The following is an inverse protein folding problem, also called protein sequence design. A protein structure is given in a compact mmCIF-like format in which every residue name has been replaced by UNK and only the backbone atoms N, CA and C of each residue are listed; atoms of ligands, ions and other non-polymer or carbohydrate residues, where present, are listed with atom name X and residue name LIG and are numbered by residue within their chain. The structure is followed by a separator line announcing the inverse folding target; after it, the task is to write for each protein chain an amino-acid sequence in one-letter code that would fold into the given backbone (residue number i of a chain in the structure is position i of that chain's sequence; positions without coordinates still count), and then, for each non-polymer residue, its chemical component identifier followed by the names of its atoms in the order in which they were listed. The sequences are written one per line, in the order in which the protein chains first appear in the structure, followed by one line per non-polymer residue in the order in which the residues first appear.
data_IF_577080805030
#
_entry.id   IF_577080805030
#
_cell.length_a   1.000
_cell.length_b   1.000
_cell.length_c   1.000
_cell.angle_alpha   90.00
_cell.angle_beta   90.00
_cell.angle_gamma   90.00
#
_symmetry.space_group_name_H-M   'P 1'
#
loop_
_entity.id
_entity.type
_entity.pdbx_description
1 polymer ?
#
# COMPACT_ATOMS: atom_id res chain seq x y z
N UNK A 1 -4.67 -20.83 -9.36
CA UNK A 1 -3.77 -20.75 -8.30
C UNK A 1 -2.79 -21.71 -8.88
N UNK A 2 -1.84 -22.10 -8.23
CA UNK A 2 -0.48 -22.90 -8.02
C UNK A 2 -0.71 -22.49 -6.29
N UNK A 3 -0.86 -24.38 -5.80
CA UNK A 3 -1.19 -24.02 -4.27
C UNK A 3 0.53 -24.02 -3.33
N UNK A 4 0.18 -22.78 -2.56
CA UNK A 4 1.49 -22.51 -1.88
C UNK A 4 1.55 -23.52 -0.66
N UNK A 5 1.12 -24.81 -0.65
CA UNK A 5 0.97 -25.56 0.38
C UNK A 5 2.63 -25.66 1.12
N UNK A 6 3.70 -25.42 0.45
CA UNK A 6 4.99 -25.96 0.60
C UNK A 6 5.53 -24.78 1.43
N UNK A 7 5.07 -23.83 0.73
CA UNK A 7 5.74 -22.73 0.81
C UNK A 7 4.89 -21.80 2.39
N UNK A 8 3.54 -22.41 2.45
CA UNK A 8 2.76 -22.52 4.24
C UNK A 8 3.44 -23.07 4.89
N UNK A 9 3.92 -24.33 4.72
CA UNK A 9 4.90 -25.38 5.34
C UNK A 9 6.05 -24.83 6.27
N UNK A 10 6.54 -24.10 5.26
CA UNK A 10 7.99 -23.19 5.74
C UNK A 10 7.47 -21.80 6.27
N UNK A 11 6.64 -20.92 6.23
CA UNK A 11 5.99 -20.35 7.07
C UNK A 11 5.93 -20.73 8.77
N UNK A 12 5.15 -21.83 8.88
CA UNK A 12 4.62 -22.32 10.07
C UNK A 12 5.65 -23.09 10.90
N UNK A 13 6.91 -23.11 10.06
CA UNK A 13 8.53 -23.69 10.93
C UNK A 13 8.86 -22.05 11.16
N UNK A 14 8.70 -21.06 10.70
CA UNK A 14 9.43 -19.83 10.61
C UNK A 14 8.75 -19.10 11.70
N UNK A 15 7.64 -19.70 12.28
CA UNK A 15 6.31 -18.89 13.17
C UNK A 15 7.25 -18.01 14.14
N UNK A 16 7.33 -17.02 14.46
CA UNK A 16 7.64 -15.89 15.25
C UNK A 16 6.37 -15.03 16.01
N UNK A 17 5.32 -15.13 15.94
CA UNK A 17 3.99 -14.90 16.38
C UNK A 17 4.04 -13.32 15.97
N UNK A 18 4.63 -12.80 14.55
CA UNK A 18 4.29 -12.32 13.45
C UNK A 18 3.62 -12.45 12.41
N UNK A 19 2.60 -11.52 11.64
CA UNK A 19 1.85 -11.53 10.63
C UNK A 19 2.12 -13.01 9.64
N UNK A 20 1.07 -13.96 9.35
CA UNK A 20 1.59 -14.99 7.96
C UNK A 20 0.15 -14.79 7.24
N UNK A 21 0.80 -14.53 6.21
CA UNK A 21 0.02 -14.51 4.82
C UNK A 21 -0.99 -15.83 4.71
N UNK A 22 -0.90 -16.88 5.24
CA UNK A 22 -1.51 -18.17 5.26
C UNK A 22 -3.07 -17.71 4.86
N UNK A 23 -3.28 -17.48 5.83
CA UNK A 23 -5.23 -16.98 6.09
C UNK A 23 -5.95 -16.36 4.80
N UNK A 24 -5.07 -14.87 4.68
CA UNK A 24 -5.67 -14.30 3.68
C UNK A 24 -5.33 -14.96 1.91
N UNK A 25 -4.63 -15.84 2.05
CA UNK A 25 -4.22 -16.64 0.90
C UNK A 25 -5.34 -17.53 0.59
N UNK A 26 -5.88 -18.36 1.85
CA UNK A 26 -6.62 -19.13 1.75
C UNK A 26 -7.91 -18.95 1.07
N UNK A 27 -8.49 -17.24 0.94
CA UNK A 27 -9.16 -17.09 0.01
C UNK A 27 -9.12 -16.92 -1.25
N UNK A 28 -8.32 -17.42 -1.94
CA UNK A 28 -7.92 -17.52 -3.70
C UNK A 28 -8.09 -16.26 -4.09
N UNK A 29 -7.87 -15.06 -3.48
CA UNK A 29 -8.15 -13.89 -4.38
C UNK A 29 -6.83 -13.35 -4.58
N UNK A 30 -6.76 -12.58 -6.16
CA UNK A 30 -5.87 -12.06 -6.61
C UNK A 30 -5.40 -10.77 -5.83
N UNK A 31 -5.94 -10.18 -5.47
CA UNK A 31 -5.76 -9.13 -4.61
C UNK A 31 -5.99 -9.11 -2.98
N UNK A 32 -4.73 -9.23 -2.33
CA UNK A 32 -4.59 -9.22 -0.65
C UNK A 32 -4.47 -8.06 -0.14
N UNK A 33 -5.12 -7.46 0.07
CA UNK A 33 -5.25 -6.08 1.63
C UNK A 33 -5.44 -6.43 2.63
N UNK A 34 -3.51 -5.91 3.01
CA UNK A 34 -2.90 -6.32 4.03
C UNK A 34 -2.85 -5.11 5.46
N UNK A 35 -3.61 -4.81 6.21
CA UNK A 35 -3.37 -3.42 6.51
C UNK A 35 -3.52 -3.46 8.09
N UNK A 36 -3.60 -2.28 8.83
CA UNK A 36 -3.18 -2.26 10.59
C UNK A 36 -2.13 -1.55 11.05
N UNK A 37 -2.07 -1.58 12.40
CA UNK A 37 -1.33 -0.99 13.18
C UNK A 37 0.41 -1.27 11.92
N UNK A 38 1.33 -0.37 13.02
CA UNK A 38 2.65 -0.69 13.27
C UNK A 38 2.92 -1.92 13.44
N UNK A 39 3.93 -2.39 13.18
CA UNK A 39 4.97 -3.11 13.56
C UNK A 39 3.97 -4.66 14.20
N UNK A 40 2.79 -5.25 13.19
CA UNK A 40 2.21 -5.80 13.16
C UNK A 40 2.79 -7.57 12.79
N UNK A 41 3.65 -6.68 11.97
CA UNK A 41 5.15 -7.71 11.09
C UNK A 41 4.20 -8.27 9.92
N UNK A 42 3.64 -6.76 8.99
CA UNK A 42 3.09 -7.51 7.62
C UNK A 42 4.08 -7.28 6.76
N UNK A 43 5.05 -6.52 6.84
CA UNK A 43 6.25 -6.22 5.65
C UNK A 43 6.93 -7.97 6.04
N UNK A 44 7.14 -8.07 7.18
CA UNK A 44 8.13 -8.48 7.32
C UNK A 44 7.20 -10.54 7.04
N UNK A 45 6.32 -10.65 7.15
CA UNK A 45 4.89 -11.84 6.85
C UNK A 45 5.30 -12.09 5.33
N UNK A 46 4.58 -11.02 4.49
CA UNK A 46 5.02 -11.11 2.60
C UNK A 46 6.00 -11.28 2.64
N UNK A 47 7.43 -10.77 3.24
CA UNK A 47 8.86 -11.07 2.82
C UNK A 47 9.01 -11.87 2.93
N UNK A 48 8.43 -12.83 3.52
CA UNK A 48 9.01 -14.35 4.36
C UNK A 48 8.37 -15.06 3.10
N UNK A 49 7.18 -14.92 3.10
CA UNK A 49 6.63 -16.22 2.08
C UNK A 49 7.17 -15.58 0.54
N UNK A 50 7.03 -14.72 0.11
CA UNK A 50 7.91 -14.56 -1.24
C UNK A 50 9.66 -15.20 -1.14
N UNK A 51 10.38 -14.81 -0.73
CA UNK A 51 11.01 -15.40 -0.07
C UNK A 51 11.25 -16.90 -0.35
N UNK A 52 10.13 -17.84 0.71
CA UNK A 52 9.80 -19.06 0.25
C UNK A 52 9.28 -19.45 -1.21
N UNK A 53 8.68 -19.05 -1.25
CA UNK A 53 8.59 -18.89 -2.80
C UNK A 53 9.11 -19.05 -4.27
N UNK A 54 10.28 -18.03 -4.10
CA UNK A 54 11.43 -17.89 -4.61
C UNK A 54 11.92 -19.08 -4.88
N UNK A 55 12.44 -19.46 -3.20
CA UNK A 55 13.21 -20.78 -3.32
C UNK A 55 13.06 -22.25 -3.28
N UNK A 56 11.22 -22.34 -3.38
CA UNK A 56 10.92 -23.52 -3.42
C UNK A 56 10.21 -23.49 -4.88
N UNK A 57 9.37 -22.67 -5.25
CA UNK A 57 8.80 -23.00 -6.47
C UNK A 57 9.59 -22.43 -7.76
N UNK A 58 10.63 -21.57 -7.26
CA UNK A 58 11.47 -20.54 -8.68
C UNK A 58 10.44 -19.62 -8.98
N UNK A 59 9.54 -19.05 -8.16
CA UNK A 59 8.52 -17.55 -8.17
C UNK A 59 9.30 -16.50 -8.13
N UNK A 60 8.92 -15.34 -9.02
CA UNK A 60 9.20 -14.23 -8.63
C UNK A 60 8.46 -13.16 -8.82
N UNK A 61 8.65 -12.01 -7.87
CA UNK A 61 8.13 -11.03 -7.16
C UNK A 61 8.95 -9.66 -7.84
N UNK A 62 7.74 -8.70 -7.60
CA UNK A 62 8.28 -7.72 -7.64
C UNK A 62 7.91 -6.60 -6.57
N UNK A 63 8.94 -5.85 -6.19
CA UNK A 63 8.53 -4.82 -4.81
C UNK A 63 8.61 -3.32 -5.30
N UNK A 64 7.33 -2.99 -4.95
CA UNK A 64 6.95 -1.66 -5.20
C UNK A 64 6.74 -0.29 -4.23
N UNK A 65 7.42 0.02 -4.30
CA UNK A 65 6.96 1.50 -3.93
C UNK A 65 6.50 3.12 -4.77
N UNK A 66 5.81 4.18 -3.95
CA UNK A 66 5.25 4.90 -4.76
C UNK A 66 5.97 5.92 -5.38
N UNK A 67 7.23 6.27 -5.07
CA UNK A 67 8.41 7.01 -5.69
C UNK A 67 9.41 6.44 -5.71
N UNK A 68 10.60 6.77 -6.46
CA UNK A 68 11.96 6.46 -6.86
C UNK A 68 12.63 6.52 -5.52
N UNK A 69 12.42 7.70 -5.12
CA UNK A 69 13.64 8.04 -3.78
C UNK A 69 12.66 7.13 -2.43
N UNK A 70 11.88 6.75 -2.42
CA UNK A 70 11.43 5.57 -1.89
C UNK A 70 11.63 4.38 -1.34
N UNK A 71 11.49 4.12 -3.05
CA UNK A 71 11.89 2.87 -3.14
C UNK A 71 13.52 2.68 -2.71
N UNK A 72 14.34 3.52 -3.66
CA UNK A 72 16.07 3.33 -2.94
C UNK A 72 16.40 3.18 -1.41
N UNK A 73 15.75 3.66 -1.08
CA UNK A 73 15.59 3.68 0.73
C UNK A 73 15.25 2.20 1.51
N UNK A 74 14.34 1.87 0.75
CA UNK A 74 13.42 0.76 1.21
C UNK A 74 13.97 -0.28 0.66
N UNK A 75 14.42 -0.51 -0.59
CA UNK A 75 14.73 -1.94 -0.90
C UNK A 75 15.04 -2.91 -0.59
N UNK A 76 16.31 -2.53 -0.02
CA UNK A 76 16.91 -3.90 0.71
C UNK A 76 16.48 -3.72 2.07
N UNK A 77 16.39 -2.86 2.79
CA UNK A 77 15.71 -2.94 4.08
C UNK A 77 14.22 -3.47 4.26
N UNK A 78 13.47 -3.75 3.22
CA UNK A 78 12.30 -4.73 3.16
C UNK A 78 12.29 -6.02 3.74
N UNK A 79 13.45 -6.82 3.19
CA UNK A 79 14.01 -8.58 3.52
C UNK A 79 14.69 -8.52 4.30
N UNK A 80 15.61 -7.69 5.00
CA UNK A 80 16.29 -7.54 6.24
C UNK A 80 16.07 -8.98 7.21
N UNK A 81 14.51 -8.72 7.66
CA UNK A 81 14.49 -8.95 8.77
C UNK A 81 13.51 -10.56 8.54
N UNK A 82 13.01 -10.97 7.28
CA UNK A 82 12.57 -11.29 6.74
C UNK A 82 13.95 -12.93 6.74
N UNK A 83 15.09 -12.18 5.52
CA UNK A 83 16.15 -12.64 5.85
C UNK A 83 16.72 -13.61 7.07
N UNK A 84 16.95 -12.57 8.01
CA UNK A 84 17.37 -12.87 9.68
C UNK A 84 16.73 -14.15 9.87
N UNK A 85 14.88 -14.23 10.45
CA UNK A 85 14.46 -14.82 10.51
C UNK A 85 14.65 -16.45 9.94
N UNK A 86 14.93 -16.81 8.12
CA UNK A 86 14.93 -17.63 7.69
C UNK A 86 16.29 -18.29 7.91
N UNK A 87 17.21 -17.07 8.49
CA UNK A 87 18.38 -17.99 8.65
C UNK A 87 18.67 -18.84 9.51
N UNK A 88 18.14 -17.84 10.90
CA UNK A 88 18.14 -18.59 12.23
C UNK A 88 17.33 -19.62 12.47
N UNK A 89 16.39 -19.90 11.38
CA UNK A 89 15.07 -20.74 11.67
C UNK A 89 16.32 -22.34 10.74
N UNK A 90 16.24 -23.33 11.39
CA UNK A 90 17.10 -24.87 11.00
C UNK A 90 16.08 -25.11 10.10
N UNK A 91 16.24 -25.23 8.66
CA UNK A 91 15.38 -25.38 7.64
C UNK A 91 15.88 -26.06 6.56
N UNK A 92 17.35 -26.71 6.60
CA UNK A 92 18.30 -27.04 6.00
C UNK A 92 18.43 -26.23 4.68
N UNK A 93 18.42 -25.22 4.83
CA UNK A 93 19.29 -23.91 3.80
C UNK A 93 19.32 -22.44 4.43
N UNK A 94 20.19 -21.95 4.14
CA UNK A 94 20.39 -20.55 4.48
C UNK A 94 20.69 -19.41 3.23
N UNK A 95 20.37 -18.50 3.41
CA UNK A 95 20.22 -17.37 1.86
C UNK A 95 21.58 -16.39 2.52
N UNK A 96 22.46 -16.49 1.64
CA UNK A 96 23.83 -16.26 1.62
C UNK A 96 24.44 -15.05 1.17
N UNK A 97 23.62 -14.82 0.18
CA UNK A 97 23.52 -13.77 -0.71
C UNK A 97 22.04 -13.08 -0.95
N UNK A 98 21.75 -11.85 -0.47
CA UNK A 98 20.38 -10.97 -1.06
C UNK A 98 20.56 -9.55 -1.27
N UNK A 99 20.73 -9.56 -2.89
CA UNK A 99 21.04 -7.74 -3.15
C UNK A 99 20.01 -7.32 -4.14
N UNK A 100 19.91 -5.88 -4.16
CA UNK A 100 19.32 -5.69 -5.46
C UNK A 100 20.34 -4.57 -6.58
N UNK A 101 20.28 -5.56 -7.26
CA UNK A 101 21.74 -4.86 -8.39
C UNK A 101 20.86 -4.54 -9.80
N UNK A 102 21.26 -3.02 -10.14
CA UNK A 102 20.00 -2.88 -11.28
C UNK A 102 18.66 -2.94 -11.34
N UNK A 103 18.28 -2.90 -10.25
CA UNK A 103 16.63 -3.00 -9.93
C UNK A 103 16.27 -4.09 -10.24
N UNK A 104 16.90 -5.34 -9.72
CA UNK A 104 16.95 -6.89 -9.77
C UNK A 104 17.21 -6.95 -8.31
N UNK A 105 16.42 -8.25 -7.66
CA UNK A 105 16.89 -8.60 -6.87
C UNK A 105 17.43 -10.30 -6.89
N UNK A 106 18.71 -10.67 -6.68
CA UNK A 106 19.89 -11.67 -6.60
C UNK A 106 20.00 -12.03 -5.32
N UNK A 107 19.91 -13.50 -5.47
CA UNK A 107 20.01 -14.25 -4.21
C UNK A 107 20.47 -15.77 -4.52
N UNK A 108 21.37 -16.08 -3.36
CA UNK A 108 22.15 -17.45 -3.71
C UNK A 108 21.56 -18.11 -2.24
N UNK A 109 21.43 -18.99 -2.69
CA UNK A 109 21.22 -20.61 -1.59
C UNK A 109 21.78 -21.53 -0.99
N UNK A 110 22.49 -21.87 0.04
CA UNK A 110 23.04 -22.93 0.44
C UNK A 110 22.00 -23.80 0.89
N UNK A 111 22.34 -25.26 0.91
CA UNK A 111 21.86 -26.15 1.79
C UNK A 111 22.96 -26.41 2.66
N UNK A 112 22.27 -26.78 3.75
CA UNK A 112 23.07 -27.22 5.26
C UNK A 112 24.48 -28.52 4.71
N UNK A 113 25.22 -27.77 5.06
CA UNK A 113 26.83 -28.89 4.28
C UNK A 113 26.96 -28.31 2.48
N UNK A 114 26.76 -27.50 2.55
CA UNK A 114 27.31 -27.19 1.11
C UNK A 114 27.85 -26.15 1.36
N UNK A 115 29.06 -25.43 0.75
CA UNK A 115 30.20 -25.20 0.96
C UNK A 115 30.36 -24.10 -0.67
N UNK A 116 30.45 -23.05 -0.67
CA UNK A 116 30.22 -22.02 -1.53
C UNK A 116 31.49 -22.53 -3.06
N UNK A 117 32.83 -22.93 -2.26
CA UNK A 117 34.01 -22.92 -2.93
C UNK A 117 34.51 -24.40 -2.11
N UNK A 118 35.09 -24.93 -2.97
CA UNK A 118 35.52 -26.16 -2.51
C UNK A 118 37.66 -25.90 -1.79
N UNK A 119 38.05 -26.73 -1.33
CA UNK A 119 39.48 -26.17 -0.80
C UNK A 119 40.01 -26.30 -2.50
N UNK A 120 41.11 -25.80 -2.80
CA UNK A 120 41.83 -25.36 -3.96
C UNK A 120 43.31 -26.46 -3.80
N UNK A 121 43.39 -27.24 -5.01
CA UNK A 121 44.07 -28.20 -4.71
C UNK A 121 45.02 -28.18 -6.23
N UNK A 122 46.06 -27.88 -6.39
CA UNK A 122 47.32 -28.08 -7.21
C UNK A 122 47.21 -28.93 -8.99
N UNK A 123 47.90 -29.05 -9.17
CA UNK A 123 47.68 -30.32 -10.46
C UNK A 123 48.23 -32.07 -9.81
N UNK A 124 49.28 -31.55 -8.40
CA UNK A 124 49.64 -32.55 -8.07
C UNK A 124 48.69 -33.28 -6.83
N UNK A 125 47.60 -32.94 -6.55
CA UNK A 125 46.73 -33.38 -5.36
C UNK A 125 46.77 -32.42 -4.33
N UNK A 126 48.34 -31.42 -4.21
CA UNK A 126 48.44 -30.70 -2.66
C UNK A 126 47.19 -30.03 -2.53
N UNK A 127 47.04 -29.60 -1.28
CA UNK A 127 45.94 -28.15 -0.76
C UNK A 127 46.82 -26.95 -1.03
N UNK A 128 46.19 -26.21 -1.85
CA UNK A 128 46.67 -24.90 -2.57
C UNK A 128 46.39 -23.96 -0.66
N UNK A 129 47.49 -23.81 0.27
CA UNK A 129 46.95 -22.56 0.92
C UNK A 129 46.70 -21.40 0.47
N UNK A 130 45.66 -20.97 0.68
CA UNK A 130 45.15 -19.59 0.68
C UNK A 130 45.27 -18.84 2.18
N UNK A 131 45.71 -17.28 1.96
CA UNK A 131 44.94 -16.35 3.23
C UNK A 131 43.41 -16.33 3.42
N UNK A 132 43.13 -15.84 4.25
CA UNK A 132 41.75 -15.65 4.67
C UNK A 132 41.24 -15.03 4.08
N UNK A 133 41.73 -13.78 3.34
CA UNK A 133 41.16 -12.35 2.42
C UNK A 133 41.47 -13.27 1.17
N UNK A 134 41.68 -13.70 0.29
CA UNK A 134 41.95 -14.31 -0.86
C UNK A 134 40.90 -15.61 -0.80
N UNK A 135 40.64 -16.51 -0.10
CA UNK A 135 39.51 -17.54 -0.01
C UNK A 135 38.23 -16.46 0.20
N UNK A 136 38.37 -15.40 1.53
CA UNK A 136 36.82 -14.71 1.35
C UNK A 136 36.39 -13.91 0.10
N UNK A 137 37.44 -13.49 -0.60
CA UNK A 137 37.63 -12.75 -2.10
C UNK A 137 36.77 -13.67 -2.82
N UNK A 138 37.35 -15.09 -2.94
CA UNK A 138 36.92 -16.13 -3.72
C UNK A 138 35.55 -16.61 -3.63
N UNK A 139 35.07 -16.74 -2.21
CA UNK A 139 33.75 -17.02 -1.75
C UNK A 139 32.80 -15.74 -2.41
N UNK A 140 33.02 -14.85 -1.80
CA UNK A 140 32.68 -13.08 -2.30
C UNK A 140 32.02 -13.59 -3.74
N UNK A 141 33.34 -13.90 -4.98
CA UNK A 141 33.30 -14.12 -6.40
C UNK A 141 31.88 -15.29 -6.67
N UNK A 142 32.27 -16.46 -6.00
CA UNK A 142 31.48 -17.46 -6.37
C UNK A 142 29.76 -17.30 -5.70
N UNK A 143 29.82 -16.93 -4.55
CA UNK A 143 28.50 -16.51 -4.33
C UNK A 143 27.91 -15.60 -4.90
N UNK A 144 28.47 -14.55 -5.78
CA UNK A 144 28.17 -13.69 -6.66
C UNK A 144 27.23 -14.73 -8.12
N UNK A 145 28.42 -15.20 -8.76
CA UNK A 145 28.11 -16.39 -9.79
C UNK A 145 27.12 -17.38 -9.74
N UNK A 146 26.76 -17.43 -8.34
CA UNK A 146 25.63 -18.31 -7.96
C UNK A 146 24.18 -17.66 -8.31
N UNK A 147 24.46 -16.19 -8.17
CA UNK A 147 23.39 -15.75 -7.78
C UNK A 147 22.27 -15.87 -8.60
N UNK A 148 20.92 -16.21 -8.62
CA UNK A 148 19.83 -16.29 -9.27
C UNK A 148 18.95 -14.79 -9.19
N UNK A 149 18.37 -14.29 -10.27
CA UNK A 149 17.09 -13.18 -10.41
C UNK A 149 16.44 -13.79 -9.20
N UNK A 150 15.72 -13.48 -8.27
CA UNK A 150 14.59 -13.83 -7.90
C UNK A 150 13.17 -12.36 -7.79
N UNK A 151 13.65 -11.46 -8.11
CA UNK A 151 12.59 -10.59 -8.11
C UNK A 151 13.12 -9.17 -8.74
N UNK A 152 12.50 -7.90 -8.87
CA UNK A 152 12.83 -7.20 -9.42
C UNK A 152 12.05 -5.72 -8.37
N UNK A 153 12.80 -4.17 -8.69
CA UNK A 153 12.11 -3.19 -7.96
C UNK A 153 11.24 -2.30 -8.84
N UNK A 154 10.06 -1.83 -8.80
CA UNK A 154 9.38 -0.60 -9.56
C UNK A 154 9.18 0.66 -8.93
N UNK A 155 9.17 1.78 -9.00
CA UNK A 155 8.92 2.87 -8.75
C UNK A 155 7.85 3.14 -9.26
N UNK A 156 5.88 2.93 -8.89
CA UNK A 156 5.08 3.25 -9.61
C UNK A 156 5.03 4.32 -10.16
N UNK A 157 5.75 5.46 -10.04
CA UNK A 157 5.39 7.05 -10.59
C UNK A 157 6.57 6.78 -12.48
N UNK A 158 7.11 5.55 -11.70
CA UNK A 158 7.83 5.28 -13.64
C UNK A 158 7.06 4.34 -14.04
N UNK A 159 5.98 3.35 -13.42
CA UNK A 159 5.72 2.45 -14.02
C UNK A 159 5.89 2.08 -15.62
N UNK A 160 5.02 3.17 -16.09
CA UNK A 160 5.07 3.52 -17.35
C UNK A 160 6.26 3.47 -18.30
N UNK A 161 7.31 4.15 -18.19
CA UNK A 161 8.49 4.24 -18.83
C UNK A 161 9.23 2.76 -18.68
N UNK A 162 9.23 1.59 -17.29
CA UNK A 162 9.90 0.82 -16.99
C UNK A 162 9.09 0.01 -18.21
N UNK A 163 7.84 -0.19 -18.46
CA UNK A 163 7.41 -1.75 -19.06
C UNK A 163 7.83 -1.83 -20.69
N UNK A 164 8.10 -0.98 -20.71
CA UNK A 164 8.89 -0.82 -22.10
C UNK A 164 10.18 -1.47 -22.44
N UNK A 165 11.39 -1.61 -21.18
CA UNK A 165 12.60 -2.18 -21.21
C UNK A 165 12.45 -4.10 -20.50
N UNK A 166 11.05 -4.04 -19.98
CA UNK A 166 11.44 -5.12 -18.68
C UNK A 166 10.34 -5.99 -18.79
N UNK A 167 10.46 -7.54 -19.02
CA UNK A 167 9.44 -8.56 -19.06
C UNK A 167 9.30 -9.16 -17.79
N UNK A 168 7.92 -8.36 -17.49
CA UNK A 168 7.61 -8.83 -16.01
C UNK A 168 6.52 -10.10 -15.98
N UNK A 169 6.71 -10.59 -17.36
CA UNK A 169 5.79 -11.87 -17.47
C UNK A 169 5.90 -13.45 -16.90
N UNK A 170 6.83 -13.05 -16.21
CA UNK A 170 7.16 -14.03 -15.10
C UNK A 170 7.08 -13.88 -13.60
N UNK A 171 6.38 -12.66 -13.39
CA UNK A 171 5.83 -12.03 -12.23
C UNK A 171 5.19 -13.03 -11.48
N UNK A 172 4.56 -13.43 -10.78
CA UNK A 172 3.86 -14.35 -9.34
C UNK A 172 3.51 -13.60 -8.60
N UNK A 173 4.09 -12.27 -8.20
CA UNK A 173 3.51 -11.72 -6.54
C UNK A 173 4.37 -10.04 -6.96
N UNK A 174 3.26 -9.27 -6.95
CA UNK A 174 3.61 -8.03 -6.90
C UNK A 174 3.25 -7.70 -5.30
N UNK A 175 4.30 -6.56 -4.63
CA UNK A 175 4.34 -6.53 -3.46
C UNK A 175 4.26 -5.13 -3.42
N UNK A 176 3.29 -4.59 -2.70
CA UNK A 176 3.21 -2.80 -2.89
C UNK A 176 2.80 -2.46 -1.50
N UNK A 177 4.52 -1.94 -0.91
CA UNK A 177 4.36 -1.53 0.78
C UNK A 177 4.34 -0.18 0.93
N UNK A 178 3.36 0.05 2.05
CA UNK A 178 3.03 1.24 1.80
C UNK A 178 1.97 2.15 1.13
N UNK A 179 1.26 1.42 0.66
CA UNK A 179 0.30 1.66 -0.68
C UNK A 179 -0.47 2.96 0.41
N UNK A 180 -1.33 3.03 1.68
CA UNK A 180 -1.57 3.91 2.18
C UNK A 180 -0.82 4.83 2.97
N UNK A 181 -0.75 5.96 1.95
CA UNK A 181 0.00 7.18 2.38
C UNK A 181 -0.67 8.20 3.57
N UNK A 182 0.14 8.68 4.69
CA UNK A 182 -0.05 9.41 5.67
C UNK A 182 -1.41 10.59 4.95
N UNK A 183 -0.94 11.09 3.95
CA UNK A 183 -1.25 12.50 3.54
C UNK A 183 -1.95 12.20 1.92
N UNK A 184 -3.52 12.80 1.64
CA UNK A 184 -3.91 12.59 0.35
C UNK A 184 -3.03 13.08 -0.75
N UNK A 185 -1.60 14.41 -0.59
CA UNK A 185 -0.55 14.79 -1.26
C UNK A 185 0.60 13.74 -1.82
N UNK A 186 0.05 12.85 -0.96
CA UNK A 186 1.32 12.05 -1.30
C UNK A 186 1.11 10.70 -2.40
N UNK A 187 -0.51 10.77 -3.02
CA UNK A 187 -0.63 9.54 -4.17
C UNK A 187 -0.25 10.42 -5.24
N UNK A 188 -0.36 9.28 -5.76
CA UNK A 188 0.28 9.84 -7.58
C UNK A 188 -1.06 10.18 -8.42
N UNK A 189 -0.97 11.44 -9.07
CA UNK A 189 -1.78 11.88 -9.95
C UNK A 189 -2.36 13.49 -9.29
N UNK A 190 -3.12 14.52 -9.85
CA UNK A 190 -3.86 15.38 -9.52
C UNK A 190 -5.08 15.85 -9.88
N UNK A 191 -5.74 16.66 -9.24
CA UNK A 191 -7.29 17.14 -9.06
C UNK A 191 -7.67 16.36 -10.45
N UNK A 192 -6.92 16.72 -12.03
CA UNK A 192 -7.55 16.20 -13.07
C UNK A 192 -7.10 14.80 -13.71
N UNK A 193 -6.30 14.44 -12.43
CA UNK A 193 -5.94 12.76 -12.67
C UNK A 193 -5.94 12.08 -11.47
N UNK A 194 -6.95 12.03 -10.44
CA UNK A 194 -7.27 11.03 -9.54
C UNK A 194 -6.59 10.14 -9.38
N UNK A 195 -6.93 9.48 -10.59
CA UNK A 195 -6.47 7.62 -11.01
C UNK A 195 -5.37 6.92 -11.11
N UNK A 196 -4.54 7.77 -11.09
CA UNK A 196 -3.30 7.72 -11.63
C UNK A 196 -2.44 7.19 -10.78
N UNK A 197 -2.73 6.10 -9.69
CA UNK A 197 -1.90 5.23 -9.03
C UNK A 197 -2.59 4.28 -9.10
N UNK A 198 -3.95 3.91 -9.29
CA UNK A 198 -4.75 2.97 -9.37
C UNK A 198 -4.64 2.44 -10.81
N UNK A 199 -4.20 3.74 -12.36
CA UNK A 199 -4.31 3.12 -13.44
C UNK A 199 -2.97 2.58 -13.73
N UNK A 200 -1.48 2.87 -13.26
CA UNK A 200 -0.18 2.50 -13.28
C UNK A 200 0.02 1.05 -12.70
N UNK A 201 -0.76 1.21 -10.93
CA UNK A 201 -0.94 -0.33 -10.65
C UNK A 201 -1.29 -1.33 -11.53
N UNK A 202 -2.98 -1.47 -11.48
CA UNK A 202 -3.15 -1.69 -12.66
C UNK A 202 -2.60 -2.46 -14.07
N UNK A 203 -1.75 -1.56 -14.61
CA UNK A 203 -1.06 -1.44 -16.04
C UNK A 203 -0.21 -2.47 -15.92
N UNK A 204 0.28 -2.33 -14.53
CA UNK A 204 1.69 -3.08 -14.06
C UNK A 204 0.80 -4.64 -13.50
N UNK A 205 0.24 -4.81 -13.29
CA UNK A 205 -0.78 -5.78 -12.94
C UNK A 205 -0.63 -6.57 -13.66
N UNK A 206 -1.82 -6.31 -15.13
CA UNK A 206 -1.87 -6.90 -16.38
C UNK A 206 -0.41 -6.81 -17.07
N UNK A 207 0.03 -6.69 -16.81
CA UNK A 207 1.64 -6.96 -17.83
C UNK A 207 2.36 -7.75 -17.28
N UNK A 208 2.34 -8.33 -15.53
CA UNK A 208 2.43 -9.50 -14.78
C UNK A 208 1.54 -10.79 -15.32
N UNK A 209 0.66 -10.39 -15.22
CA UNK A 209 0.00 -11.64 -15.53
C UNK A 209 -1.00 -11.83 -17.46
N UNK A 210 -0.12 -11.09 -17.67
CA UNK A 210 0.16 -11.47 -19.45
C UNK A 210 1.15 -12.47 -19.59
N UNK A 211 0.92 -14.15 -19.41
CA UNK A 211 1.31 -14.91 -20.31
C UNK A 211 2.29 -15.02 -21.60
N UNK A 212 2.92 -15.69 -22.38
CA UNK A 212 3.23 -15.93 -23.12
C UNK A 212 2.31 -16.06 -24.37
N UNK A 213 2.43 -15.37 -25.86
CA UNK A 213 1.11 -15.34 -26.02
C UNK A 213 -0.22 -14.15 -26.32
N UNK A 214 -1.60 -14.71 -26.37
CA UNK A 214 -2.38 -14.07 -25.88
C UNK A 214 -3.02 -14.75 -24.82
N UNK A 215 -2.59 -15.01 -24.15
CA UNK A 215 -3.72 -15.98 -22.94
C UNK A 215 -2.93 -15.00 -21.21
N UNK A 216 -3.76 -14.29 -20.32
CA UNK A 216 -3.49 -14.15 -19.29
C UNK A 216 -3.16 -15.66 -18.01
N UNK A 217 -2.09 -15.36 -17.28
CA UNK A 217 -1.90 -16.83 -16.86
C UNK A 217 -2.86 -16.88 -15.62
N UNK A 218 -3.74 -15.54 -15.30
CA UNK A 218 -4.51 -15.98 -13.90
C UNK A 218 -3.65 -16.21 -12.72
N UNK A 219 -3.03 -16.03 -12.44
CA UNK A 219 -1.80 -16.89 -11.37
C UNK A 219 -0.88 -15.39 -10.39
N UNK A 220 -1.05 -14.50 -10.73
CA UNK A 220 -0.32 -13.49 -10.45
C UNK A 220 -1.21 -13.11 -9.29
N UNK A 221 -0.58 -12.63 -8.41
CA UNK A 221 -1.54 -12.06 -7.18
C UNK A 221 -0.39 -10.52 -6.91
N UNK A 222 -1.71 -9.41 -5.79
CA UNK A 222 -0.74 -8.55 -5.65
C UNK A 222 -0.81 -8.70 -4.02
N UNK A 223 0.10 -8.34 -3.15
CA UNK A 223 0.01 -7.31 -1.85
C UNK A 223 -0.19 -6.38 -1.54
N UNK A 224 -0.84 -5.76 -0.59
CA UNK A 224 -1.41 -4.12 -1.02
C UNK A 224 -0.87 -4.01 1.07
N UNK A 225 0.25 -3.61 1.00
CA UNK A 225 0.47 -3.12 2.70
C UNK A 225 0.69 -1.95 3.03
N UNK A 226 -0.19 -1.55 4.23
CA UNK A 226 -0.56 -0.56 4.71
C UNK A 226 -0.86 -0.22 5.89
N UNK A 227 -0.78 0.80 6.62
CA UNK A 227 -0.97 1.72 8.02
C UNK A 227 -2.17 2.17 7.98
N UNK A 228 -3.20 1.64 8.86
CA UNK A 228 -4.74 2.54 8.64
C UNK A 228 -4.74 3.59 8.72
N UNK A 229 -4.07 4.62 7.67
CA UNK A 229 -3.84 5.83 8.35
C UNK A 229 -4.79 6.69 7.56
N UNK A 230 -5.32 6.60 6.34
CA UNK A 230 -6.14 7.10 5.78
C UNK A 230 -7.20 5.70 4.73
N UNK A 231 -8.64 6.13 4.85
CA UNK A 231 -9.48 5.04 4.20
C UNK A 231 -9.53 5.87 2.64
N UNK A 232 -9.67 7.20 2.39
CA UNK A 232 -9.27 7.49 0.98
C UNK A 232 -7.88 7.33 -0.42
N UNK A 233 -7.47 5.94 -0.29
CA UNK A 233 -6.82 5.83 -1.13
C UNK A 233 -6.99 5.21 -2.17
N UNK A 234 -6.86 6.00 -3.74
CA UNK A 234 -7.58 5.68 -5.02
C UNK A 234 -7.77 4.22 -5.69
N UNK A 235 -7.05 2.98 -4.88
CA UNK A 235 -7.08 1.93 -5.12
C UNK A 235 -8.31 1.40 -4.06
N UNK A 236 -8.46 1.77 -2.86
CA UNK A 236 -9.35 1.33 -2.48
C UNK A 236 -10.92 1.82 -2.47
N UNK A 237 -11.40 2.93 -3.22
CA UNK A 237 -11.58 3.76 -3.32
C UNK A 237 -12.55 3.05 -4.74
N UNK A 238 -11.70 2.63 -6.10
CA UNK A 238 -11.79 2.10 -7.14
C UNK A 238 -12.31 0.64 -6.91
N UNK A 239 -12.04 -0.10 -5.74
CA UNK A 239 -12.28 -1.18 -5.84
C UNK A 239 -13.46 -1.29 -4.67
N UNK A 240 -14.02 -0.20 -4.55
CA UNK A 240 -15.35 -0.29 -3.62
C UNK A 240 -15.06 -1.11 -2.08
N UNK A 241 -13.67 -1.14 -1.73
CA UNK A 241 -12.98 -1.66 -0.29
C UNK A 241 -13.51 -0.79 0.91
N UNK A 242 -13.79 0.91 0.78
CA UNK A 242 -14.32 1.70 1.45
C UNK A 242 -15.51 1.35 2.11
N UNK A 243 -16.35 0.87 1.38
CA UNK A 243 -17.92 0.62 1.90
C UNK A 243 -17.71 -0.58 2.66
N UNK A 244 -17.03 -1.51 2.58
CA UNK A 244 -17.01 -2.91 3.42
C UNK A 244 -16.02 -2.97 4.42
N UNK A 245 -15.24 -1.58 4.46
CA UNK A 245 -14.54 -1.57 5.49
C UNK A 245 -15.52 -0.88 6.48
N UNK A 246 -16.28 0.15 6.58
CA UNK A 246 -17.12 0.63 7.16
C UNK A 246 -18.29 -0.16 7.82
N UNK A 247 -18.62 -0.88 6.73
CA UNK A 247 -19.81 -2.19 7.27
C UNK A 247 -19.56 -3.10 8.47
N UNK A 248 -17.94 -3.69 8.07
CA UNK A 248 -17.28 -4.42 9.26
C UNK A 248 -15.80 -4.40 10.53
N UNK A 249 -16.76 -2.97 10.43
CA UNK A 249 -15.46 -2.61 11.73
C UNK A 249 -14.89 -3.21 13.13
N UNK A 250 -15.19 -4.61 12.93
CA UNK A 250 -14.49 -5.60 13.55
C UNK A 250 -14.18 -6.60 12.95
N UNK A 251 -14.36 -6.78 12.01
CA UNK A 251 -14.40 -8.56 11.04
C UNK A 251 -12.62 -8.12 10.89
N UNK A 252 -12.17 -9.10 11.52
CA UNK A 252 -10.35 -9.77 11.00
C UNK A 252 -10.28 -9.75 9.44
N UNK A 253 -11.18 -10.23 8.61
CA UNK A 253 -11.22 -10.31 7.47
C UNK A 253 -12.35 -9.77 6.97
N UNK A 254 -12.48 -9.76 5.47
CA UNK A 254 -13.50 -8.77 4.99
C UNK A 254 -12.94 -9.36 3.11
N UNK A 255 -13.87 -10.68 2.97
CA UNK A 255 -13.82 -11.08 1.61
C UNK A 255 -15.44 -11.18 0.89
N UNK A 256 -15.79 -9.92 0.21
CA UNK A 256 -17.41 -10.24 -0.36
C UNK A 256 -17.16 -10.93 -1.65
N UNK A 257 -18.57 -12.16 -1.73
CA UNK A 257 -18.88 -12.74 -2.40
C UNK A 257 -18.46 -11.93 -4.17
N UNK A 258 -17.91 -12.40 -5.29
CA UNK A 258 -17.57 -12.01 -6.45
C UNK A 258 -16.83 -10.82 -6.72
N UNK A 259 -15.84 -10.37 -5.76
CA UNK A 259 -14.76 -9.59 -5.54
C UNK A 259 -13.62 -10.06 -5.86
N UNK A 260 -12.57 -9.56 -6.41
CA UNK A 260 -11.12 -10.31 -6.86
C UNK A 260 -10.24 -9.48 -5.51
N UNK A 261 -10.78 -9.39 -4.46
CA UNK A 261 -10.08 -8.51 -3.02
C UNK A 261 -10.26 -9.03 -2.00
N UNK A 262 -9.23 -9.64 -1.07
CA UNK A 262 -9.51 -9.84 0.46
C UNK A 262 -9.41 -8.77 1.55
N UNK A 263 -9.59 -8.30 2.49
CA UNK A 263 -8.84 -7.67 3.40
C UNK A 263 -8.90 -8.28 4.71
N UNK A 264 -7.34 -7.91 5.09
CA UNK A 264 -7.07 -8.72 6.21
C UNK A 264 -6.48 -7.68 7.24
N UNK A 265 -7.17 -7.32 8.16
CA UNK A 265 -6.77 -6.10 9.37
C UNK A 265 -5.87 -7.25 10.83
N UNK A 266 -4.47 -6.46 10.48
CA UNK A 266 -3.63 -6.67 11.50
C UNK A 266 -3.49 -6.14 12.75
N UNK A 267 -3.76 -6.80 13.91
CA UNK A 267 -3.16 -6.05 14.96
C UNK A 267 -1.91 -5.98 15.46
N UNK A 268 -1.56 -5.04 16.57
CA UNK A 268 -0.27 -5.80 16.96
C UNK A 268 0.22 -6.83 17.92
N UNK A 269 1.00 -7.85 17.84
CA UNK A 269 0.92 -8.65 19.08
C UNK A 269 0.74 -8.16 20.15
N UNK A 270 0.78 -9.10 21.11
CA UNK A 270 0.18 -9.11 22.26
C UNK A 270 1.61 -8.61 23.49
N UNK A 271 2.94 -9.24 22.91
CA UNK A 271 4.13 -8.65 23.27
C UNK A 271 4.69 -7.81 22.74
N UNK A 272 4.34 -7.02 21.34
CA UNK A 272 4.70 -5.88 20.91
C UNK A 272 3.95 -4.83 21.76
N UNK A 273 2.48 -4.95 21.68
CA UNK A 273 1.78 -4.16 22.99
C UNK A 273 2.34 -3.95 24.36
N UNK A 274 2.67 -4.88 24.89
CA UNK A 274 3.02 -4.95 26.32
C UNK A 274 4.75 -4.31 26.53
N UNK A 275 5.24 -4.49 25.16
CA UNK A 275 6.83 -3.90 25.70
C UNK A 275 6.52 -2.33 25.03
N UNK A 276 5.69 -1.91 24.30
CA UNK A 276 5.41 -0.28 23.78
C UNK A 276 4.84 -0.07 24.81
N UNK A 277 3.96 -0.43 26.09
CA UNK A 277 3.36 0.05 26.64
C UNK A 277 4.09 1.19 28.02
N UNK A 278 5.76 0.17 27.78
CA UNK A 278 6.87 0.92 28.62
C UNK A 278 7.75 1.67 28.11
N UNK A 279 7.28 1.43 26.63
CA UNK A 279 7.99 2.78 25.44
C UNK A 279 8.14 4.59 26.19
N UNK A 280 9.37 4.86 26.50
CA UNK A 280 9.74 6.38 26.97
C UNK A 280 8.61 7.34 25.44
N UNK A 281 8.94 6.84 23.93
CA UNK A 281 7.74 7.41 23.64
C UNK A 281 6.20 7.44 23.56
N UNK A 282 5.39 6.39 23.75
CA UNK A 282 4.13 6.55 24.42
C UNK A 282 3.80 7.77 25.97
N UNK A 283 5.12 8.29 26.04
CA UNK A 283 4.79 9.00 27.64
C UNK A 283 4.85 10.13 26.52
N UNK A 284 5.34 10.42 25.81
CA UNK A 284 5.38 11.85 25.06
C UNK A 284 4.31 12.02 23.81
N UNK A 285 3.46 11.07 23.90
CA UNK A 285 2.25 11.11 22.73
C UNK A 285 0.79 11.20 23.31
N UNK A 286 -0.04 12.14 22.99
CA UNK A 286 -1.56 12.24 23.80
C UNK A 286 -1.92 11.11 23.62
N UNK A 287 -3.37 10.88 24.27
CA UNK A 287 -3.96 9.50 24.83
C UNK A 287 -4.40 9.01 22.92
N UNK A 288 -4.98 9.80 21.91
CA UNK A 288 -5.33 9.43 20.41
C UNK A 288 -4.20 8.44 19.93
N UNK A 289 -2.73 9.24 19.98
CA UNK A 289 -1.38 8.63 19.38
C UNK A 289 -1.38 7.37 20.14
N UNK A 290 -1.43 7.45 21.52
CA UNK A 290 -0.65 6.28 22.17
C UNK A 290 -2.39 5.46 21.98
N UNK A 291 -3.52 5.43 22.01
CA UNK A 291 -4.51 4.41 21.45
C UNK A 291 -4.16 4.05 20.10
N UNK A 292 -3.91 4.39 18.58
CA UNK A 292 -3.47 4.15 17.34
C UNK A 292 -1.99 3.58 17.55
N UNK A 293 -1.14 3.83 18.45
CA UNK A 293 -0.02 3.09 18.11
C UNK A 293 -0.21 1.51 18.88
N UNK A 294 -0.77 1.80 19.63
CA UNK A 294 -1.06 0.19 20.33
C UNK A 294 -2.43 -0.90 19.32
N UNK A 295 -2.95 -0.29 18.63
CA UNK A 295 -3.56 -0.79 17.87
C UNK A 295 -5.11 -1.04 18.19
N UNK A 296 -5.47 0.15 19.47
CA UNK A 296 -6.84 0.11 19.93
C UNK A 296 -7.85 1.25 19.17
N UNK A 297 -7.54 1.82 18.09
CA UNK A 297 -8.19 2.86 17.41
C UNK A 297 -7.11 3.03 16.14
N UNK A 298 -8.30 3.45 14.41
CA UNK A 298 -7.34 3.81 13.16
C UNK A 298 -6.97 5.27 13.73
N UNK A 299 -6.09 5.63 13.34
CA UNK A 299 -5.76 7.14 12.71
C UNK A 299 -6.50 7.82 12.23
N UNK A 300 -7.57 8.19 12.25
CA UNK A 300 -8.16 8.42 11.35
C UNK A 300 -8.84 10.15 11.80
N UNK A 301 -8.40 11.24 12.69
CA UNK A 301 -8.97 12.00 12.53
C UNK A 301 -9.40 13.09 11.29
N UNK A 302 -8.51 13.14 10.49
CA UNK A 302 -8.26 14.11 9.54
C UNK A 302 -9.45 14.02 8.55
N UNK A 303 -10.05 12.96 8.72
CA UNK A 303 -11.03 12.31 7.98
C UNK A 303 -11.80 11.22 8.16
N UNK A 304 -12.36 11.87 9.54
CA UNK A 304 -13.30 10.62 10.31
C UNK A 304 -14.50 10.82 10.10
N UNK A 305 -15.23 9.85 10.20
CA UNK A 305 -16.81 9.80 10.36
C UNK A 305 -17.37 11.03 11.45
N UNK A 306 -16.49 11.20 11.75
CA UNK A 306 -16.92 13.00 12.96
C UNK A 306 -17.30 14.38 12.17
N UNK A 307 -16.51 14.06 10.81
CA UNK A 307 -17.23 15.14 9.60
C UNK A 307 -18.08 14.52 8.65
N UNK A 308 -18.81 13.36 8.53
CA UNK A 308 -19.71 12.81 7.99
C UNK A 308 -20.96 13.15 8.72
N UNK A 309 -22.43 13.53 8.12
CA UNK A 309 -23.48 13.34 8.52
C UNK A 309 -24.58 13.49 7.76
N UNK A 310 -25.27 12.35 8.00
CA UNK A 310 -25.54 11.67 6.35
C UNK A 310 -26.70 12.88 6.00
N UNK A 311 -27.26 13.86 6.97
CA UNK A 311 -28.04 14.78 6.39
C UNK A 311 -27.74 15.74 6.85
N UNK A 312 -28.41 16.84 5.29
CA UNK A 312 -28.07 18.15 6.08
C UNK A 312 -29.50 18.66 6.88
N UNK A 313 -29.01 19.10 8.05
CA UNK A 313 -30.01 19.57 9.30
C UNK A 313 -31.18 20.92 7.86
N UNK A 314 -32.28 20.31 8.47
CA UNK A 314 -33.39 21.24 7.71
C UNK A 314 -33.49 22.76 8.11
N UNK A 315 -32.82 23.15 8.97
CA UNK A 315 -32.55 24.66 9.18
C UNK A 315 -31.27 25.03 8.39
N UNK A 316 -30.75 24.12 7.59
CA UNK A 316 -29.56 24.88 6.68
C UNK A 316 -29.97 25.11 5.95
N UNK A 317 -29.67 26.75 5.42
CA UNK A 317 -29.59 27.27 3.96
C UNK A 317 -28.79 27.25 2.78
N UNK A 318 -29.23 27.21 2.01
CA UNK A 318 -28.63 26.40 0.57
C UNK A 318 -27.78 27.76 0.14
N UNK A 319 -26.58 27.87 -0.46
CA UNK A 319 -25.32 28.81 0.21
C UNK A 319 -25.19 29.04 -1.61
N UNK A 320 -24.54 27.97 -2.26
CA UNK A 320 -23.77 27.59 -3.61
C UNK A 320 -23.72 26.20 -3.79
N UNK A 321 -23.36 26.04 -5.63
CA UNK A 321 -23.25 24.91 -5.98
C UNK A 321 -22.04 25.23 -6.62
N UNK A 322 -20.93 23.97 -6.35
CA UNK A 322 -20.27 24.02 -6.95
C UNK A 322 -20.15 22.78 -7.82
N UNK A 323 -19.02 22.44 -9.31
CA UNK A 323 -18.93 21.39 -10.26
C UNK A 323 -17.34 20.76 -9.84
N UNK A 324 -16.96 19.61 -9.44
CA UNK A 324 -15.78 19.49 -9.08
C UNK A 324 -15.51 17.98 -9.78
N UNK A 325 -15.00 17.66 -10.65
CA UNK A 325 -14.32 16.59 -11.55
C UNK A 325 -15.75 15.75 -11.93
N UNK A 326 -16.81 17.08 -12.87
CA UNK A 326 -18.11 16.73 -13.29
C UNK A 326 -19.31 16.03 -12.05
N UNK A 327 -19.16 16.06 -10.79
CA UNK A 327 -19.85 16.15 -9.68
C UNK A 327 -20.26 17.48 -9.13
N UNK A 328 -21.44 17.67 -9.09
CA UNK A 328 -22.63 18.69 -8.60
C UNK A 328 -22.60 18.38 -7.38
N UNK A 329 -22.48 19.29 -6.51
CA UNK A 329 -21.97 19.34 -4.96
C UNK A 329 -22.95 21.16 -4.81
N UNK A 330 -24.69 20.35 -3.62
CA UNK A 330 -24.88 21.57 -2.97
C UNK A 330 -23.66 22.01 -1.50
N UNK A 331 -23.97 23.13 -0.99
CA UNK A 331 -23.44 23.55 -0.04
C UNK A 331 -24.37 24.40 0.95
N UNK A 332 -24.70 23.83 1.86
CA UNK A 332 -25.29 24.87 2.80
C UNK A 332 -25.02 24.82 4.13
N UNK A 333 -25.34 25.94 4.63
CA UNK A 333 -24.96 26.71 6.29
C UNK A 333 -26.03 26.79 7.23
N UNK A 334 -25.44 26.40 8.09
CA UNK A 334 -26.65 26.86 9.25
C UNK A 334 -26.67 28.02 9.80
N UNK A 335 -27.35 28.36 11.07
CA UNK A 335 -27.35 29.54 12.10
C UNK A 335 -25.93 29.51 12.61
N UNK A 336 -25.11 28.35 12.99
CA UNK A 336 -24.16 28.40 13.67
C UNK A 336 -23.31 28.39 13.07
N UNK A 337 -23.35 28.66 11.71
CA UNK A 337 -22.09 28.46 10.56
C UNK A 337 -21.25 27.37 10.55
N UNK A 338 -22.22 26.22 10.38
CA UNK A 338 -21.76 24.56 9.90
C UNK A 338 -22.17 24.83 8.37
N UNK A 339 -21.01 24.54 7.65
CA UNK A 339 -20.85 24.01 6.65
C UNK A 339 -21.55 22.73 6.44
N UNK A 340 -22.29 22.50 5.34
CA UNK A 340 -22.50 20.88 4.59
C UNK A 340 -22.52 20.56 3.20
N UNK A 341 -21.87 19.85 2.48
CA UNK A 341 -21.43 19.42 1.36
C UNK A 341 -22.24 18.24 1.25
N UNK A 342 -23.03 18.10 0.42
CA UNK A 342 -24.10 17.57 0.05
C UNK A 342 -24.60 16.82 -1.75
N UNK A 343 -24.61 16.12 -2.38
CA UNK A 343 -24.64 16.17 -3.63
C UNK A 343 -25.96 16.35 -4.24
N UNK A 344 -25.60 17.43 -4.88
CA UNK A 344 -26.63 18.25 -5.55
C UNK A 344 -28.32 17.75 -5.86
N UNK A 345 -29.44 18.33 -5.45
CA UNK A 345 -30.77 17.82 -4.82
C UNK A 345 -31.60 18.47 -6.68
N UNK A 346 -32.20 17.97 -7.34
CA UNK A 346 -32.84 18.42 -8.57
C UNK A 346 -34.03 19.50 -8.29
N UNK A 347 -34.39 19.74 -6.89
CA UNK A 347 -35.49 20.54 -6.75
C UNK A 347 -34.79 21.79 -6.12
N UNK A 348 -33.17 22.09 -5.82
CA UNK A 348 -32.64 23.42 -5.39
C UNK A 348 -33.34 24.14 -6.78
N UNK A 349 -34.12 25.85 -6.43
CA UNK A 349 -34.64 26.60 -7.17
C UNK A 349 -33.36 26.67 -8.22
N UNK A 350 -33.02 26.91 -9.34
CA UNK A 350 -32.42 27.49 -10.80
C UNK A 350 -31.89 28.50 -10.52
N UNK A 351 -32.64 29.28 -10.10
CA UNK A 351 -31.89 30.79 -9.66
C UNK A 351 -30.89 31.15 -8.25
N UNK A 352 -31.01 30.25 -7.62
CA UNK A 352 -29.68 30.27 -6.89
C UNK A 352 -28.47 29.97 -7.32
N UNK A 353 -28.20 29.25 -8.10
CA UNK A 353 -27.29 28.20 -8.47
C UNK A 353 -26.05 29.37 -8.69
N UNK A 354 -24.76 29.75 -7.92
CA UNK A 354 -24.02 30.00 -8.56
C UNK A 354 -22.80 28.58 -8.48
N UNK A 355 -22.70 28.14 -9.70
CA UNK A 355 -22.13 26.88 -10.34
C UNK A 355 -20.71 27.21 -10.19
N UNK A 356 -19.60 26.64 -9.40
CA UNK A 356 -18.36 27.62 -9.54
C UNK A 356 -17.85 25.70 -9.99
N UNK A 357 -16.79 26.10 -11.45
CA UNK A 357 -16.49 24.75 -11.98
C UNK A 357 -14.62 24.80 -12.25
N UNK A 358 -14.18 23.53 -11.86
CA UNK A 358 -12.63 23.67 -11.56
C UNK A 358 -12.31 22.83 -13.25
N UNK A 359 -12.76 22.77 -14.41
CA UNK A 359 -13.00 21.65 -15.19
C UNK A 359 -14.58 22.44 -16.32
N UNK A 360 -13.71 21.63 -17.30
CA UNK A 360 -14.73 22.54 -18.36
C UNK A 360 -16.22 21.92 -18.58
N UNK A 361 -16.87 22.38 -17.72
CA UNK A 361 -18.27 21.82 -17.53
C UNK A 361 -19.03 23.01 -17.95
N UNK A 362 -20.68 22.91 -17.67
CA UNK A 362 -21.84 23.51 -17.78
C UNK A 362 -22.09 24.50 -16.27
N UNK A 363 -20.78 25.31 -16.28
CA UNK A 363 -20.98 26.13 -14.66
C UNK A 363 -21.01 27.92 -15.36
N UNK A 364 -21.54 28.21 -14.66
CA UNK A 364 -22.03 29.75 -14.67
C UNK A 364 -20.63 30.82 -14.33
N UNK A 365 -19.28 30.15 -13.09
CA UNK A 365 -18.37 30.72 -12.90
C UNK A 365 -17.14 29.27 -12.87
N UNK A 366 -16.35 29.65 -14.07
CA UNK A 366 -15.33 29.11 -14.28
C UNK A 366 -14.05 29.42 -13.33
N UNK A 367 -13.47 28.82 -12.12
CA UNK A 367 -12.00 29.11 -11.62
C UNK A 367 -11.45 28.18 -11.53
N UNK A 368 -9.88 28.98 -11.72
CA UNK A 368 -8.57 28.08 -11.92
C UNK A 368 -7.91 28.02 -10.71
N UNK A 369 -8.41 28.69 -9.78
CA UNK A 369 -7.83 28.57 -8.09
C UNK A 369 -9.12 28.68 -7.16
N UNK A 370 -9.52 27.61 -6.21
CA UNK A 370 -10.31 27.77 -4.81
C UNK A 370 -9.99 29.16 -4.36
N UNK A 371 -9.25 29.72 -4.33
CA UNK A 371 -8.88 31.30 -3.68
C UNK A 371 -9.77 32.30 -4.81
N UNK A 372 -9.94 31.56 -5.70
CA UNK A 372 -11.34 32.77 -6.15
C UNK A 372 -12.32 32.95 -6.42
N UNK A 373 -12.65 32.02 -5.68
CA UNK A 373 -14.38 31.27 -5.43
C UNK A 373 -14.67 31.97 -3.90
N UNK A 374 -15.63 32.80 -3.52
CA UNK A 374 -15.58 33.21 -2.71
C UNK A 374 -16.50 31.92 -1.48
N UNK A 375 -17.37 31.12 -2.20
CA UNK A 375 -18.04 29.99 -1.36
C UNK A 375 -16.90 28.59 -0.99
N UNK A 376 -15.87 28.83 -2.21
CA UNK A 376 -14.98 27.57 -2.06
C UNK A 376 -13.92 28.35 -0.98
N UNK A 377 -13.37 29.46 -0.65
CA UNK A 377 -12.76 30.24 0.46
C UNK A 377 -13.53 29.74 1.70
N UNK A 378 -14.80 29.85 2.07
CA UNK A 378 -15.99 29.61 3.49
C UNK A 378 -15.93 28.71 3.47
N UNK A 379 -15.61 27.27 2.57
CA UNK A 379 -15.65 25.92 2.86
C UNK A 379 -14.29 25.35 3.63
N UNK A 380 -13.16 26.23 2.95
CA UNK A 380 -12.02 26.29 3.47
C UNK A 380 -11.59 26.66 4.83
N UNK A 381 -12.09 27.69 5.58
CA UNK A 381 -12.11 28.58 6.70
C UNK A 381 -13.00 27.20 7.66
N UNK A 382 -14.01 26.95 7.03
CA UNK A 382 -15.21 26.25 7.84
C UNK A 382 -14.09 24.65 7.79
N UNK A 383 -12.86 24.28 6.94
CA UNK A 383 -12.74 22.92 7.27
C UNK A 383 -11.59 23.73 8.94
N UNK A 384 -10.97 24.40 8.09
CA UNK A 384 -10.08 24.62 9.64
C UNK A 384 -10.24 25.19 10.65
N UNK A 385 -11.81 25.32 11.13
CA UNK A 385 -12.56 25.36 12.17
C UNK A 385 -13.21 24.40 12.94
N UNK A 386 -13.19 23.25 11.87
CA UNK A 386 -13.90 22.02 12.34
C UNK A 386 -15.42 21.70 12.30
N UNK A 387 -15.84 22.95 11.16
CA UNK A 387 -17.16 23.30 10.92
C UNK A 387 -17.82 22.84 9.66
N UNK A 388 -16.83 21.85 9.21
CA UNK A 388 -17.46 21.25 7.86
C UNK A 388 -17.69 19.49 7.95
N UNK A 389 -18.99 19.66 7.68
CA UNK A 389 -19.44 18.08 7.27
C UNK A 389 -19.84 17.54 6.02
N UNK A 390 -19.86 16.41 5.80
CA UNK A 390 -20.30 16.24 4.26
C UNK A 390 -21.24 14.84 4.67
N UNK A 391 -22.42 14.59 3.12
CA UNK A 391 -23.42 13.65 3.64
C UNK A 391 -23.04 12.43 3.79
N UNK A 392 -21.70 11.92 3.23
CA UNK A 392 -20.78 10.66 2.95
C UNK A 392 -19.71 10.66 2.75
N UNK A 393 -18.98 9.72 2.92
CA UNK A 393 -17.33 9.49 2.85
C UNK A 393 -17.51 10.08 1.30
N UNK A 394 -17.96 9.61 0.57
CA UNK A 394 -17.32 9.48 -1.07
C UNK A 394 -17.41 11.23 -1.52
N UNK A 395 -18.32 11.78 -1.16
CA UNK A 395 -18.81 13.22 -1.25
C UNK A 395 -17.48 14.06 -0.58
N UNK A 396 -17.28 13.63 0.95
CA UNK A 396 -16.29 14.00 1.81
C UNK A 396 -14.55 13.67 0.60
N UNK A 397 -14.44 12.82 0.17
CA UNK A 397 -13.31 12.75 -0.28
C UNK A 397 -12.97 13.09 -1.83
N UNK A 398 -14.65 13.08 -2.29
CA UNK A 398 -14.43 13.69 -3.59
C UNK A 398 -13.89 15.51 -3.84
N UNK A 399 -14.66 15.92 -2.42
CA UNK A 399 -14.46 17.43 -2.23
C UNK A 399 -12.88 17.80 -1.80
N UNK A 400 -12.79 16.76 -1.13
CA UNK A 400 -11.14 17.13 -0.03
C UNK A 400 -10.12 17.12 -0.99
N UNK A 401 -10.02 16.21 -2.06
CA UNK A 401 -9.33 15.73 -3.40
C UNK A 401 -8.48 17.86 -3.49
N UNK A 402 -10.05 18.41 -4.11
CA UNK A 402 -9.75 19.66 -4.93
C UNK A 402 -9.55 20.91 -3.67
N UNK A 403 -9.98 20.58 -2.54
CA UNK A 403 -8.89 21.59 -1.48
C UNK A 403 -7.59 21.26 -0.97
N UNK A 404 -7.29 19.92 -0.91
CA UNK A 404 -5.86 19.51 -0.90
C UNK A 404 -4.85 20.09 -1.77
N UNK A 405 -4.92 20.20 -3.28
CA UNK A 405 -4.50 20.19 -4.66
C UNK A 405 -4.20 21.76 -4.80
N UNK A 406 -4.97 22.28 -3.60
CA UNK A 406 -4.57 23.72 -3.74
C UNK A 406 -3.53 24.62 -3.21
N UNK A 407 -2.29 24.96 -4.10
CA UNK A 407 -1.32 25.38 -3.20
C UNK A 407 -1.52 26.38 -2.29
N UNK A 408 -1.20 25.73 -0.91
CA UNK A 408 -0.85 26.76 0.15
C UNK A 408 -0.54 28.46 -0.12
#
# INVERSE_FOLDING_TARGET
MRNPANVIKMMRKTDNGFFSPERILSYGRPANIIIGHRSGGKSTGVARFVLFDAILNSRRFIYIRRRKDELDKTKKKFFDQAIDIINNSKLGFKIVYFDCVAGNYMMTVLKDGEEIVDDLYDDDGQKIDETEEERAERVSRETLKKAVKVGSTVALSESQKVKSGFDFSDTDSIIFDEFIAEHQTQYLGSSDTPDVEYENLISLFMSCDRGVGQYFRNETRIFLIGNMANMYNPILLKWGVNKYLRMSQNAKFIAPKGMGWVVQEVKPSDKFVEAAKNSNALLLMDETERNYNLGNEARSEEYSDAFIRGKVPNNSKYRSGVVLGGVEYGIYQDKDGFIYINKFRNNEPAEALDIVSYSNGNANVLVTSWRQSPILNVVYIAFLRKKLYFNNATTQHNFMQYLEFIPR
#
